data_IF_408539133229
#
_entry.id   IF_408539133229
#
_cell.length_a   1.000
_cell.length_b   1.000
_cell.length_c   1.000
_cell.angle_alpha   90.00
_cell.angle_beta   90.00
_cell.angle_gamma   90.00
#
_symmetry.space_group_name_H-M   'P 1'
#
loop_
_entity.id
_entity.type
_entity.pdbx_description
1 polymer ?
#
# COMPACT_ATOMS: atom_id res chain seq x y z
N UNK A 1 -4.73 1.59 -0.49
CA UNK A 1 -4.40 1.85 1.00
C UNK A 1 -5.67 1.27 1.84
N UNK A 2 -6.44 2.65 1.78
CA UNK A 2 -7.88 2.27 2.73
C UNK A 2 -8.98 0.86 2.78
N UNK A 3 -9.03 0.96 1.42
CA UNK A 3 -9.19 -0.49 1.35
C UNK A 3 -8.89 -1.83 1.88
N UNK A 4 -7.77 -2.08 1.75
CA UNK A 4 -6.80 -2.96 2.83
C UNK A 4 -6.23 -2.65 4.03
N UNK A 5 -6.35 -1.57 4.45
CA UNK A 5 -6.82 -1.38 6.01
C UNK A 5 -7.96 -1.99 6.30
N UNK A 6 -8.89 -1.90 5.51
CA UNK A 6 -10.22 -2.81 5.95
C UNK A 6 -10.42 -3.88 5.82
N UNK A 7 -9.48 -4.50 4.94
CA UNK A 7 -9.59 -6.01 4.95
C UNK A 7 -9.20 -6.75 5.58
N UNK A 8 -8.94 -6.48 7.16
CA UNK A 8 -8.80 -6.76 8.49
C UNK A 8 -9.67 -6.08 9.29
N UNK A 9 -10.73 -5.86 8.69
CA UNK A 9 -12.16 -5.42 9.67
C UNK A 9 -11.46 -4.25 10.33
N UNK A 10 -10.42 -3.88 10.85
CA UNK A 10 -9.73 -3.08 11.98
C UNK A 10 -8.87 -2.18 11.61
N UNK A 11 -8.75 -1.16 11.61
CA UNK A 11 -7.61 -0.55 11.45
C UNK A 11 -6.94 0.17 12.62
N UNK A 12 -5.40 0.05 12.44
CA UNK A 12 -4.66 -0.17 13.81
C UNK A 12 -3.84 1.23 13.14
N UNK A 13 -3.06 1.66 14.73
CA UNK A 13 -2.72 2.64 15.33
C UNK A 13 -1.57 3.07 14.35
N UNK A 14 -0.39 1.67 13.89
CA UNK A 14 0.70 1.46 13.42
C UNK A 14 0.08 1.30 11.26
N UNK A 15 -0.87 1.09 11.17
CA UNK A 15 -1.07 1.55 9.89
C UNK A 15 -1.40 2.78 9.67
N UNK A 16 -2.37 3.64 10.59
CA UNK A 16 -2.46 5.44 10.65
C UNK A 16 -1.01 5.96 10.12
N UNK A 17 0.04 5.54 11.01
CA UNK A 17 1.16 6.11 11.11
C UNK A 17 2.19 5.94 9.55
N UNK A 18 1.75 4.53 9.67
CA UNK A 18 2.90 4.26 8.06
C UNK A 18 1.89 4.94 6.94
N UNK A 19 0.58 5.33 6.73
CA UNK A 19 -0.25 5.96 5.54
C UNK A 19 0.37 7.40 5.96
N UNK A 20 0.37 7.72 7.23
CA UNK A 20 0.47 9.75 7.49
C UNK A 20 2.27 9.62 6.54
N UNK A 21 3.38 8.83 7.04
CA UNK A 21 4.63 8.90 6.78
C UNK A 21 4.69 8.75 5.24
N UNK A 22 3.70 7.97 5.02
CA UNK A 22 3.64 7.63 3.15
C UNK A 22 3.49 8.95 2.11
N UNK A 23 2.17 9.68 3.12
CA UNK A 23 2.03 11.07 2.26
C UNK A 23 3.04 12.00 2.62
N UNK A 24 3.43 12.07 3.67
CA UNK A 24 4.59 12.91 4.25
C UNK A 24 5.80 12.72 2.98
N UNK A 25 6.18 11.53 2.69
CA UNK A 25 7.40 11.38 1.63
C UNK A 25 6.48 12.08 -0.02
N UNK A 26 5.26 11.67 0.15
CA UNK A 26 4.93 12.09 -1.55
C UNK A 26 4.99 13.46 -1.31
N UNK A 27 5.76 14.60 -0.36
CA UNK A 27 5.39 15.93 -0.47
C UNK A 27 4.26 16.50 -0.57
N UNK A 28 3.03 16.12 -0.28
CA UNK A 28 1.82 16.79 -0.33
C UNK A 28 1.89 17.94 0.39
N UNK A 29 1.16 19.17 0.23
CA UNK A 29 0.75 20.21 0.55
C UNK A 29 -0.34 20.02 1.77
N UNK A 30 -0.78 20.71 2.49
CA UNK A 30 -1.53 20.86 3.04
C UNK A 30 -2.76 20.29 2.70
N UNK A 31 -3.39 20.94 1.51
CA UNK A 31 -4.80 20.84 0.73
C UNK A 31 -4.49 19.34 0.17
N UNK A 32 -2.93 18.91 -0.23
CA UNK A 32 -2.98 17.38 -0.80
C UNK A 32 -3.20 16.43 0.24
N UNK A 33 -2.56 16.85 1.22
CA UNK A 33 -2.64 15.86 2.56
C UNK A 33 -4.42 15.49 2.78
N UNK A 34 -5.33 16.95 2.85
CA UNK A 34 -6.38 16.64 3.61
C UNK A 34 -7.23 15.74 1.94
N UNK A 35 -6.74 15.95 1.08
CA UNK A 35 -7.53 15.23 0.00
C UNK A 35 -6.87 13.68 0.05
N UNK A 36 -5.72 13.59 0.26
CA UNK A 36 -5.23 12.00 0.52
C UNK A 36 -5.59 11.32 1.46
N UNK A 37 -5.93 12.08 3.02
CA UNK A 37 -6.95 11.57 3.90
C UNK A 37 -8.44 11.07 3.65
N UNK A 38 -9.19 12.11 3.00
CA UNK A 38 -10.35 11.75 2.34
C UNK A 38 -10.39 10.83 1.32
N UNK A 39 -9.72 10.35 0.38
CA UNK A 39 -9.67 9.52 -0.12
C UNK A 39 -9.25 7.48 0.11
N UNK A 40 -8.61 8.15 1.24
CA UNK A 40 -8.16 6.80 2.32
C UNK A 40 -9.75 6.44 2.92
N UNK A 41 -10.24 7.18 3.72
CA UNK A 41 -11.50 7.02 3.92
C UNK A 41 -12.30 6.88 3.48
N UNK A 42 -12.69 7.53 1.57
CA UNK A 42 -13.75 7.01 0.70
C UNK A 42 -12.88 5.32 0.70
N UNK A 43 -11.75 5.01 0.43
CA UNK A 43 -11.49 3.84 0.07
C UNK A 43 -11.74 2.47 1.27
N UNK A 44 -11.99 2.92 2.24
CA UNK A 44 -12.87 1.98 3.44
C UNK A 44 -14.05 1.79 3.38
N UNK A 45 -14.82 2.65 2.83
CA UNK A 45 -15.74 2.40 2.30
C UNK A 45 -16.48 0.77 1.71
N UNK A 46 -17.70 0.40 2.31
CA UNK A 46 -18.26 -1.48 1.17
C UNK A 46 -18.59 -0.43 0.14
N UNK A 47 -18.69 -1.51 -0.63
CA UNK A 47 -18.49 -1.18 -2.60
C UNK A 47 -17.72 -0.73 -2.82
N UNK A 48 -15.99 -0.29 -2.32
CA UNK A 48 -15.08 0.40 -2.72
C UNK A 48 -14.67 -0.23 -4.27
N UNK A 49 -14.81 0.20 -5.49
CA UNK A 49 -14.29 -0.30 -6.49
C UNK A 49 -13.00 -0.74 -7.16
N UNK A 50 -12.46 -1.23 -5.93
CA UNK A 50 -11.04 -1.46 -5.86
C UNK A 50 -10.25 -1.76 -7.10
N UNK A 51 -10.83 -2.80 -7.75
CA UNK A 51 -10.39 -3.09 -9.47
C UNK A 51 -10.43 -1.82 -10.24
N UNK A 52 -11.41 -1.56 -10.21
CA UNK A 52 -11.62 -0.58 -11.49
C UNK A 52 -10.50 0.74 -11.15
N UNK A 53 -10.55 1.37 -10.27
CA UNK A 53 -9.56 2.08 -9.79
C UNK A 53 -7.89 1.50 -9.58
N UNK A 54 -7.46 0.48 -9.50
CA UNK A 54 -5.78 -0.03 -10.14
C UNK A 54 -6.32 -0.32 -11.32
N UNK A 55 -7.48 -0.59 -12.48
CA UNK A 55 -6.97 -0.68 -13.72
C UNK A 55 -6.94 0.83 -14.44
N UNK A 56 -7.59 1.73 -13.71
CA UNK A 56 -7.36 2.56 -14.28
C UNK A 56 -5.51 3.64 -13.55
N UNK A 57 -5.27 2.89 -12.10
CA UNK A 57 -4.01 3.48 -12.19
C UNK A 57 -2.46 2.77 -12.53
N UNK A 58 -3.11 1.64 -13.03
CA UNK A 58 -2.26 1.05 -13.75
C UNK A 58 -2.26 1.59 -15.31
N UNK A 59 -3.34 1.98 -16.18
CA UNK A 59 -3.39 2.40 -17.11
C UNK A 59 -2.25 3.97 -17.29
N UNK A 60 -2.88 4.99 -16.02
CA UNK A 60 -2.02 5.84 -15.66
C UNK A 60 -0.40 5.66 -15.70
N UNK A 61 -0.06 4.63 -14.59
CA UNK A 61 0.93 4.51 -14.57
C UNK A 61 1.82 3.83 -15.25
N UNK A 62 1.42 3.43 -16.88
CA UNK A 62 1.91 2.25 -17.75
C UNK A 62 3.84 2.75 -18.18
N UNK A 63 3.86 3.87 -18.35
CA UNK A 63 5.23 4.45 -18.58
C UNK A 63 6.20 4.45 -17.12
N UNK A 64 5.42 4.51 -16.03
CA UNK A 64 6.28 4.49 -14.62
C UNK A 64 6.41 3.49 -13.94
N UNK A 65 7.31 2.76 -14.34
CA UNK A 65 7.20 1.04 -13.28
C UNK A 65 7.42 1.36 -12.10
N UNK A 66 8.51 2.47 -11.53
CA UNK A 66 8.69 2.72 -10.71
C UNK A 66 8.06 3.12 -9.13
N UNK A 67 6.86 3.92 -10.02
CA UNK A 67 5.82 4.27 -9.03
C UNK A 67 4.62 3.47 -9.01
N UNK A 68 4.48 2.18 -10.07
CA UNK A 68 3.96 0.75 -9.18
C UNK A 68 4.58 0.33 -8.34
N UNK A 69 5.86 0.13 -8.49
CA UNK A 69 6.96 -0.47 -7.73
C UNK A 69 6.44 0.17 -6.14
N UNK A 70 6.93 1.13 -5.96
CA UNK A 70 6.36 2.20 -5.05
C UNK A 70 5.13 1.94 -4.53
N UNK A 71 4.02 1.42 -5.23
CA UNK A 71 2.92 1.50 -4.86
C UNK A 71 2.35 0.07 -4.22
N UNK A 72 3.44 -0.72 -5.03
CA UNK A 72 2.70 -2.02 -4.51
C UNK A 72 3.67 -2.33 -2.81
N UNK A 73 4.95 -1.70 -2.53
CA UNK A 73 5.66 -1.83 -1.87
C UNK A 73 4.85 -0.94 -0.32
N UNK A 74 4.02 0.08 -0.47
CA UNK A 74 3.68 0.90 0.40
C UNK A 74 2.58 -0.45 0.66
N UNK A 75 1.69 -0.42 -0.32
CA UNK A 75 0.68 -1.57 0.10
C UNK A 75 0.62 -2.70 0.89
N UNK A 76 2.09 -3.61 0.68
CA UNK A 76 2.11 -4.84 1.09
C UNK A 76 2.88 -4.34 2.55
N UNK A 77 3.42 -3.43 2.83
CA UNK A 77 3.92 -2.82 4.29
C UNK A 77 2.97 -2.31 5.16
N UNK A 78 1.63 -2.03 4.70
CA UNK A 78 0.78 -1.66 5.50
C UNK A 78 0.21 -2.80 6.29
N UNK A 79 0.57 -3.72 5.18
CA UNK A 79 -0.11 -5.16 5.48
C UNK A 79 0.25 -5.76 6.42
N UNK A 80 1.51 -5.83 6.40
CA UNK A 80 2.87 -5.86 7.30
C UNK A 80 2.48 -5.11 8.82
N UNK A 81 2.18 -4.48 8.98
CA UNK A 81 2.79 -3.00 9.84
C UNK A 81 2.40 -3.92 11.47
N UNK A 82 1.76 -4.68 11.58
CA UNK A 82 1.06 -5.07 13.06
C UNK A 82 2.50 -6.54 13.21
N UNK A 83 3.25 -7.16 12.09
CA UNK A 83 3.86 -7.97 12.02
C UNK A 83 3.82 -9.32 11.84
N UNK A 84 2.50 -9.48 12.00
CA UNK A 84 1.89 -10.96 10.86
C UNK A 84 1.08 -10.56 9.50
N UNK A 85 0.64 -11.55 9.07
CA UNK A 85 -0.04 -11.49 7.31
C UNK A 85 -0.61 -12.76 7.66
N UNK A 86 -2.03 -12.12 7.49
CA UNK A 86 -2.58 -13.97 7.91
C UNK A 86 -2.92 -14.30 5.81
N UNK A 87 -3.45 -15.74 5.64
CA UNK A 87 -3.75 -15.76 4.66
C UNK A 87 -4.90 -14.81 3.84
N UNK A 88 -5.92 -14.27 4.17
CA UNK A 88 -6.48 -13.19 3.65
C UNK A 88 -6.39 -12.03 2.69
N UNK A 89 -5.23 -11.68 3.70
CA UNK A 89 -4.84 -10.34 3.54
C UNK A 89 -3.45 -10.62 2.32
N UNK A 90 -2.91 -11.59 2.72
CA UNK A 90 -1.79 -12.25 1.18
C UNK A 90 -2.83 -12.61 0.53
N UNK A 91 -3.88 -13.02 0.09
CA UNK A 91 -4.58 -13.75 -1.13
C UNK A 91 -5.02 -11.98 -1.49
N UNK A 92 -5.24 -10.91 -1.08
CA UNK A 92 -5.92 -9.47 -1.54
C UNK A 92 -4.45 -8.89 -1.75
N UNK A 93 -3.76 -8.92 -1.08
CA UNK A 93 -2.53 -8.48 -2.11
C UNK A 93 -1.84 -9.04 -3.31
N UNK A 94 -2.20 -10.55 -3.19
CA UNK A 94 -1.77 -10.88 -4.74
C UNK A 94 -2.70 -10.85 -5.86
N UNK A 95 -4.01 -10.45 -5.80
CA UNK A 95 -5.11 -10.10 -6.59
C UNK A 95 -4.57 -8.62 -6.66
N UNK A 96 -4.40 -7.43 -6.00
CA UNK A 96 -3.89 -6.19 -6.25
C UNK A 96 -2.71 -6.51 -7.28
N UNK A 97 -1.86 -7.44 -6.46
CA UNK A 97 -0.44 -7.20 -7.45
C UNK A 97 -0.41 -7.71 -9.19
N UNK A 98 -1.80 -8.72 -9.08
CA UNK A 98 -2.07 -9.23 -10.42
C UNK A 98 -2.87 -7.79 -11.07
N UNK A 99 -3.83 -7.24 -10.26
CA UNK A 99 -4.40 -6.52 -11.47
C UNK A 99 -3.85 -5.04 -11.92
N UNK A 100 -2.27 -4.94 -11.04
CA UNK A 100 -1.52 -4.03 -11.53
C UNK A 100 0.19 -4.71 -12.63
N UNK A 101 -0.19 -5.98 -12.56
CA UNK A 101 0.59 -6.72 -14.32
C UNK A 101 1.45 -7.35 -13.40
N UNK A 102 1.48 -7.91 -12.19
CA UNK A 102 2.56 -8.83 -11.39
C UNK A 102 2.04 -10.22 -11.76
N UNK A 103 3.12 -11.22 -11.71
CA UNK A 103 2.65 -12.12 -11.95
C UNK A 103 3.02 -12.64 -10.53
N UNK A 104 2.91 -14.54 -9.95
CA UNK A 104 3.11 -14.56 -8.65
C UNK A 104 4.47 -14.57 -7.84
N UNK A 105 5.40 -14.94 -9.10
CA UNK A 105 6.88 -15.23 -8.83
C UNK A 105 7.47 -13.99 -8.55
N UNK A 106 7.06 -12.81 -9.35
CA UNK A 106 7.16 -11.19 -9.31
C UNK A 106 6.27 -10.76 -7.74
N UNK A 107 5.56 -11.34 -7.33
CA UNK A 107 5.06 -11.04 -6.37
C UNK A 107 5.84 -11.48 -4.93
N UNK A 108 5.80 -12.72 -5.07
CA UNK A 108 6.43 -13.53 -4.40
C UNK A 108 8.50 -13.09 -3.81
N UNK A 109 8.85 -13.06 -4.49
CA UNK A 109 10.11 -11.99 -5.25
C UNK A 109 9.99 -10.50 -4.27
N UNK A 110 9.10 -9.46 -4.71
CA UNK A 110 8.54 -8.69 -3.67
C UNK A 110 8.45 -8.74 -2.27
N UNK A 111 7.81 -9.61 -2.24
CA UNK A 111 7.56 -10.37 -0.19
C UNK A 111 8.68 -10.81 0.46
N UNK A 112 9.64 -11.82 -0.55
CA UNK A 112 10.88 -11.92 0.11
C UNK A 112 11.50 -11.00 0.45
N UNK A 113 11.99 -10.22 -0.65
CA UNK A 113 12.48 -8.92 -0.73
C UNK A 113 12.50 -8.10 0.94
N UNK A 114 10.99 -7.43 0.89
CA UNK A 114 10.02 -6.99 1.99
C UNK A 114 10.48 -7.59 3.69
N UNK A 115 10.00 -9.05 3.34
CA UNK A 115 10.38 -9.47 4.70
C UNK A 115 11.88 -9.96 4.89
N UNK A 116 12.55 -10.08 4.08
CA UNK A 116 13.77 -11.34 4.35
C UNK A 116 14.99 -9.93 4.75
N UNK A 117 14.75 -8.86 4.21
CA UNK A 117 14.91 -7.44 4.48
C UNK A 117 14.40 -7.14 5.72
N UNK A 118 14.74 -7.09 7.05
CA UNK A 118 14.52 -6.41 8.41
C UNK A 118 14.75 -4.86 7.99
N UNK A 119 14.75 -4.78 7.28
CA UNK A 119 15.17 -2.99 6.70
C UNK A 119 13.95 -2.42 5.91
N UNK A 120 12.42 -2.58 6.17
CA UNK A 120 11.55 -2.08 5.82
C UNK A 120 11.32 -0.62 6.54
N UNK A 121 11.51 -0.58 8.36
CA UNK A 121 11.31 0.16 8.78
C UNK A 121 12.57 1.17 8.33
N UNK A 122 13.74 0.75 8.05
CA UNK A 122 14.82 1.81 8.04
C UNK A 122 15.09 2.46 6.71
N UNK A 123 14.22 2.27 5.35
CA UNK A 123 14.01 2.79 4.78
C UNK A 123 12.92 3.91 4.47
N UNK A 124 11.85 3.76 5.72
CA UNK A 124 10.31 4.32 5.77
C UNK A 124 10.88 5.39 7.22
N UNK A 125 10.87 4.54 7.88
CA UNK A 125 10.98 5.37 9.00
C UNK A 125 12.76 5.89 9.56
N UNK A 126 13.11 6.63 8.35
CA UNK A 126 14.25 7.63 8.81
C UNK A 126 13.63 8.61 9.17
N UNK A 127 13.70 8.91 10.77
CA UNK A 127 13.69 10.02 11.73
C UNK A 127 14.77 11.33 11.21
N UNK A 128 14.84 11.89 10.30
CA UNK A 128 15.33 13.12 10.38
C UNK A 128 15.91 13.52 11.59
N UNK A 129 16.67 13.47 12.21
CA UNK A 129 17.25 14.56 13.14
C UNK A 129 17.34 15.78 12.49
#
# INVERSE_FOLDING_TARGET
MGYIAKSDGRVTKDEIALADQVMRRMNLNERQRTVAINLFNEGKKPHFPVHEVLAQFKRESFRRRNLVQMFLEIVVATAFADGRMDTREQHVLEEIARDLGYNQNQFNELLSRLTGQAHFPNRYLQKKN
#
